data_IF_715113499589
#
_entry.id   IF_715113499589
#
_cell.length_a   1.000
_cell.length_b   1.000
_cell.length_c   1.000
_cell.angle_alpha   90.00
_cell.angle_beta   90.00
_cell.angle_gamma   90.00
#
_symmetry.space_group_name_H-M   'P 1'
#
loop_
_entity.id
_entity.type
_entity.pdbx_description
1 polymer ?
#
# COMPACT_ATOMS: atom_id res chain seq x y z
N UNK A 1 28.12 -1.89 -54.59
CA UNK A 1 27.19 -2.92 -53.87
C UNK A 1 27.49 -2.91 -52.00
N UNK A 2 28.92 -3.38 -51.54
CA UNK A 2 29.05 -3.21 -50.30
C UNK A 2 29.37 -2.05 -49.85
N UNK A 3 29.36 -1.09 -50.30
CA UNK A 3 29.11 0.11 -49.25
C UNK A 3 27.75 0.40 -49.06
N UNK A 4 27.11 0.30 -50.11
CA UNK A 4 25.64 0.21 -49.80
C UNK A 4 24.78 -0.50 -49.01
N UNK A 5 25.30 -1.87 -48.80
CA UNK A 5 25.08 -2.48 -47.90
C UNK A 5 25.33 -1.87 -46.18
N UNK A 6 26.38 -1.46 -46.12
CA UNK A 6 27.38 -1.38 -44.92
C UNK A 6 26.23 -0.01 -44.41
N UNK A 7 26.10 1.08 -45.72
CA UNK A 7 24.85 1.80 -44.80
C UNK A 7 23.65 1.58 -44.06
N UNK A 8 23.00 0.93 -45.01
CA UNK A 8 21.81 0.19 -44.70
C UNK A 8 21.59 -0.42 -43.60
N UNK A 9 22.94 -1.27 -43.09
CA UNK A 9 23.48 -2.16 -41.74
C UNK A 9 23.26 -0.43 -40.97
N UNK A 10 24.12 -0.13 -40.94
CA UNK A 10 24.38 1.38 -39.75
C UNK A 10 22.95 2.59 -39.21
N UNK A 11 22.34 2.61 -40.50
CA UNK A 11 20.73 2.63 -40.34
C UNK A 11 20.04 1.79 -39.38
N UNK A 12 19.42 0.52 -39.95
CA UNK A 12 19.16 -0.09 -39.16
C UNK A 12 19.75 -0.13 -37.57
N UNK A 13 20.71 -0.54 -37.20
CA UNK A 13 21.34 -0.67 -36.03
C UNK A 13 21.45 0.82 -35.19
N UNK A 14 21.01 2.40 -35.94
CA UNK A 14 20.58 3.09 -35.10
C UNK A 14 19.02 3.62 -35.20
N UNK A 15 18.80 3.11 -36.03
CA UNK A 15 17.04 2.90 -35.84
C UNK A 15 16.61 2.08 -34.41
N UNK A 16 17.03 1.12 -34.25
CA UNK A 16 17.35 -0.09 -33.05
C UNK A 16 17.50 0.40 -32.23
N UNK A 17 18.89 1.23 -31.65
CA UNK A 17 19.32 1.75 -30.72
C UNK A 17 18.15 2.92 -30.35
N UNK A 18 17.68 3.67 -31.55
CA UNK A 18 16.82 4.44 -31.03
C UNK A 18 15.56 4.36 -30.52
N UNK A 19 14.76 3.06 -31.08
CA UNK A 19 13.71 2.35 -30.91
C UNK A 19 13.67 1.73 -29.29
N UNK A 20 15.04 1.08 -28.80
CA UNK A 20 15.55 0.55 -27.62
C UNK A 20 15.18 1.86 -26.69
N UNK A 21 16.13 3.12 -26.79
CA UNK A 21 16.31 4.40 -25.87
C UNK A 21 14.97 5.04 -25.93
N UNK A 22 14.10 4.87 -26.43
CA UNK A 22 12.47 5.33 -26.59
C UNK A 22 11.50 4.53 -25.66
N UNK A 23 11.74 3.31 -25.78
CA UNK A 23 11.34 2.10 -25.18
C UNK A 23 11.50 2.16 -23.50
N UNK A 24 12.93 2.31 -23.37
CA UNK A 24 13.19 2.28 -21.91
C UNK A 24 13.03 3.88 -21.20
N UNK A 25 12.78 5.04 -21.78
CA UNK A 25 12.66 6.31 -21.87
C UNK A 25 11.27 5.96 -21.61
N UNK A 26 9.94 5.55 -21.79
CA UNK A 26 8.70 6.10 -21.78
C UNK A 26 8.12 4.84 -20.48
N UNK A 27 9.34 3.80 -19.74
CA UNK A 27 8.49 2.94 -19.11
C UNK A 27 7.67 4.50 -17.51
N UNK A 28 6.48 4.09 -17.63
CA UNK A 28 5.39 5.03 -16.31
C UNK A 28 5.97 3.82 -15.17
N UNK A 29 6.55 4.56 -14.19
CA UNK A 29 6.58 3.92 -12.98
C UNK A 29 4.90 3.76 -12.03
N UNK A 30 3.77 2.71 -11.60
CA UNK A 30 2.88 2.75 -11.51
C UNK A 30 2.91 2.35 -10.06
N UNK A 31 2.21 3.33 -9.08
CA UNK A 31 2.36 2.67 -8.10
C UNK A 31 0.47 2.40 -7.55
N UNK A 32 0.67 1.29 -7.40
CA UNK A 32 -0.84 0.39 -7.17
C UNK A 32 -0.92 0.67 -5.43
N UNK A 33 -2.00 1.04 -4.68
CA UNK A 33 -2.34 0.91 -3.89
C UNK A 33 -4.03 0.27 -3.38
N UNK A 34 -3.82 -0.57 -2.79
CA UNK A 34 -5.28 -1.62 -2.13
C UNK A 34 -5.20 -1.00 -0.77
N UNK A 35 -6.28 -0.15 -0.27
CA UNK A 35 -6.76 -0.11 1.09
C UNK A 35 -8.05 0.51 0.95
N UNK A 36 -7.80 1.39 2.97
CA UNK A 36 -8.96 1.98 3.35
C UNK A 36 -8.67 3.03 3.17
N UNK A 37 -9.95 4.04 3.82
CA UNK A 37 -9.82 5.55 4.30
C UNK A 37 -8.08 6.21 4.65
N UNK A 38 -7.31 5.38 5.58
CA UNK A 38 -5.64 6.06 5.64
C UNK A 38 -5.44 6.14 3.78
N UNK A 39 -5.45 5.11 2.79
CA UNK A 39 -4.80 4.97 1.94
C UNK A 39 -5.56 6.08 1.23
N UNK A 40 -6.31 6.59 1.50
CA UNK A 40 -7.30 7.61 0.67
C UNK A 40 -7.40 8.75 0.97
N UNK A 41 -6.58 8.51 2.30
CA UNK A 41 -5.98 10.50 2.55
C UNK A 41 -7.27 10.82 2.92
N UNK A 42 -8.22 10.66 4.00
CA UNK A 42 -9.14 11.12 4.59
C UNK A 42 -8.54 11.88 5.77
N UNK A 43 -9.30 13.03 6.28
CA UNK A 43 -8.68 13.69 7.28
C UNK A 43 -9.76 13.91 8.53
N UNK A 44 -9.43 14.33 9.53
CA UNK A 44 -10.87 14.24 10.74
C UNK A 44 -11.81 14.62 10.36
N UNK A 45 -12.71 15.51 9.50
CA UNK A 45 -13.28 16.14 8.81
C UNK A 45 -13.95 15.04 8.11
N UNK A 46 -13.37 13.98 7.91
CA UNK A 46 -13.60 13.20 6.95
C UNK A 46 -13.64 13.54 5.39
N UNK A 47 -13.06 14.57 4.95
CA UNK A 47 -12.34 15.26 3.97
C UNK A 47 -11.34 14.47 3.42
N UNK A 48 -11.51 13.97 1.71
CA UNK A 48 -10.54 13.17 1.21
C UNK A 48 -9.56 14.13 1.04
N UNK A 49 -7.87 14.40 1.37
CA UNK A 49 -7.48 15.53 1.01
C UNK A 49 -5.90 14.39 0.28
N UNK A 50 -4.69 15.42 0.42
CA UNK A 50 -3.67 14.57 -0.29
C UNK A 50 -3.27 13.42 1.03
N UNK A 51 -3.26 11.90 0.21
CA UNK A 51 -2.35 10.81 1.02
C UNK A 51 -1.30 10.70 0.86
N UNK A 52 -0.77 9.70 1.72
CA UNK A 52 0.98 9.10 1.33
C UNK A 52 1.18 8.86 -0.06
N UNK A 53 0.14 8.53 -0.67
CA UNK A 53 0.34 7.97 -2.01
C UNK A 53 0.92 8.99 -2.78
N UNK A 54 -0.01 10.50 -2.23
CA UNK A 54 0.14 11.72 -3.25
C UNK A 54 1.63 11.88 -2.87
N UNK A 55 2.12 11.91 -1.80
CA UNK A 55 3.20 12.70 -1.46
C UNK A 55 4.55 11.69 -1.83
N UNK A 56 4.49 9.92 -2.17
CA UNK A 56 5.14 9.22 -2.85
C UNK A 56 5.03 9.71 -4.15
N UNK A 57 4.29 9.80 -4.80
CA UNK A 57 4.09 9.78 -6.57
C UNK A 57 5.12 11.37 -6.19
N UNK A 58 4.64 12.91 -5.68
CA UNK A 58 5.40 13.88 -6.01
C UNK A 58 7.39 13.61 -5.91
N UNK A 59 7.53 12.39 -4.84
CA UNK A 59 8.98 12.10 -4.70
C UNK A 59 9.28 11.48 -5.68
N UNK A 60 8.55 10.23 -6.29
CA UNK A 60 9.10 9.95 -7.53
C UNK A 60 9.36 10.48 -8.89
N UNK A 61 8.64 11.55 -8.76
CA UNK A 61 8.25 11.73 -10.26
C UNK A 61 9.46 13.26 -9.99
N UNK A 62 10.23 13.22 -9.01
CA UNK A 62 11.46 13.48 -9.23
C UNK A 62 12.94 13.51 -9.79
N UNK A 63 12.22 11.57 -9.97
CA UNK A 63 13.08 10.82 -10.48
C UNK A 63 12.77 10.24 -11.75
N UNK A 64 11.46 10.36 -12.03
CA UNK A 64 11.15 9.06 -13.32
C UNK A 64 9.94 10.38 -13.97
N UNK A 65 10.25 10.11 -15.50
CA UNK A 65 9.77 11.01 -16.60
C UNK A 65 8.29 10.87 -16.30
N UNK A 66 6.95 9.66 -15.72
CA UNK A 66 5.83 9.31 -15.60
C UNK A 66 5.66 8.69 -14.44
N UNK A 67 5.08 9.28 -13.45
CA UNK A 67 4.37 7.91 -12.20
C UNK A 67 2.78 8.24 -12.28
N UNK A 68 2.26 7.02 -12.11
CA UNK A 68 0.68 6.67 -12.44
C UNK A 68 0.15 6.60 -11.30
N UNK A 69 -1.00 6.65 -10.48
CA UNK A 69 -1.57 5.80 -9.56
C UNK A 69 -2.67 5.27 -9.68
N UNK A 70 -2.68 3.93 -9.04
CA UNK A 70 -3.74 3.26 -9.10
C UNK A 70 -4.35 2.97 -7.46
N UNK A 71 -5.46 3.26 -7.78
CA UNK A 71 -5.75 3.09 -6.76
C UNK A 71 -7.72 2.61 -6.83
N UNK A 72 -7.84 2.15 -7.80
CA UNK A 72 -9.09 1.61 -8.15
C UNK A 72 -9.96 0.15 -7.33
N UNK A 73 -9.03 -0.88 -6.41
CA UNK A 73 -8.92 -1.38 -5.86
C UNK A 73 -9.31 -0.75 -4.31
N UNK A 74 -9.49 0.43 -3.66
CA UNK A 74 -9.62 0.70 -2.33
C UNK A 74 -10.76 1.56 -2.42
N UNK A 75 -11.02 1.47 -1.55
CA UNK A 75 -12.68 2.39 -1.03
C UNK A 75 -12.60 2.30 0.90
N UNK A 76 -13.01 3.38 1.03
CA UNK A 76 -13.53 3.49 2.21
C UNK A 76 -13.89 2.74 3.62
N UNK A 77 -14.57 1.67 3.22
CA UNK A 77 -14.61 0.09 3.80
C UNK A 77 -13.72 -0.79 3.30
N UNK A 78 -13.09 -0.65 2.67
CA UNK A 78 -12.55 -1.61 1.98
C UNK A 78 -11.66 -2.77 2.87
N UNK A 79 -12.14 -4.21 2.96
CA UNK A 79 -11.55 -4.96 3.82
C UNK A 79 -10.79 -6.03 3.16
N UNK A 80 -10.10 -7.19 4.00
CA UNK A 80 -9.34 -8.16 3.18
C UNK A 80 -10.26 -9.29 2.66
N UNK A 81 -11.08 -9.51 3.17
CA UNK A 81 -12.09 -10.18 2.54
C UNK A 81 -12.99 -9.71 1.42
N UNK A 82 -13.17 -8.66 1.23
CA UNK A 82 -13.58 -8.26 -0.02
C UNK A 82 -12.70 -7.80 -1.00
N UNK A 83 -11.68 -7.73 -0.78
CA UNK A 83 -10.05 -7.62 -1.95
C UNK A 83 -9.49 -8.94 -2.05
N UNK A 84 -9.78 -10.05 -1.52
CA UNK A 84 -10.01 -11.62 -1.70
C UNK A 84 -11.01 -11.80 -2.77
N UNK A 85 -12.46 -11.35 -1.97
CA UNK A 85 -13.34 -11.61 -3.27
C UNK A 85 -13.06 -11.13 -4.75
N UNK A 86 -12.96 -9.70 -4.96
CA UNK A 86 -12.30 -8.71 -5.83
C UNK A 86 -11.27 -9.92 -6.74
N UNK A 87 -10.27 -10.06 -6.03
CA UNK A 87 -9.15 -11.30 -6.37
C UNK A 87 -9.64 -12.45 -7.25
N UNK A 88 -10.63 -13.29 -6.78
CA UNK A 88 -11.09 -14.29 -7.16
C UNK A 88 -11.72 -13.89 -8.28
N UNK A 89 -12.57 -12.75 -8.29
CA UNK A 89 -13.71 -12.88 -9.76
C UNK A 89 -13.66 -11.47 -10.71
N UNK A 90 -12.57 -10.91 -10.37
CA UNK A 90 -12.16 -9.76 -11.64
C UNK A 90 -11.03 -9.70 -11.74
N UNK A 91 -10.85 -10.26 -13.46
CA UNK A 91 -9.93 -10.62 -13.86
C UNK A 91 -8.94 -9.59 -13.94
N UNK A 92 -9.41 -8.40 -13.77
CA UNK A 92 -8.28 -6.74 -14.29
C UNK A 92 -7.37 -6.76 -13.02
N UNK A 93 -7.46 -7.15 -11.61
CA UNK A 93 -7.05 -6.73 -10.57
C UNK A 93 -5.93 -7.78 -10.93
N UNK A 94 -5.82 -8.38 -11.52
CA UNK A 94 -4.38 -9.42 -11.66
C UNK A 94 -3.23 -9.14 -12.74
N UNK A 95 -3.78 -8.38 -13.69
CA UNK A 95 -3.10 -7.37 -14.66
C UNK A 95 -2.70 -6.05 -13.82
N UNK A 96 -3.27 -5.21 -13.06
CA UNK A 96 -2.97 -4.34 -12.27
C UNK A 96 -2.19 -4.73 -11.15
N UNK A 97 -2.09 -5.50 -10.57
CA UNK A 97 -0.68 -6.37 -9.70
C UNK A 97 0.75 -6.54 -10.54
N UNK A 98 0.56 -6.97 -11.35
CA UNK A 98 1.60 -7.45 -12.74
C UNK A 98 2.17 -6.34 -13.24
N UNK A 99 1.10 -5.13 -13.31
CA UNK A 99 1.94 -4.10 -14.06
C UNK A 99 2.09 -2.73 -12.94
N UNK A 100 2.43 -3.16 -11.43
CA UNK A 100 2.41 -2.37 -10.64
C UNK A 100 4.23 -2.68 -10.27
N UNK A 101 4.84 -1.41 -10.08
CA UNK A 101 6.27 -1.19 -9.47
C UNK A 101 6.13 -1.30 -8.03
N UNK A 102 5.68 0.00 -7.54
CA UNK A 102 5.10 -0.34 -6.31
C UNK A 102 3.72 -1.13 -5.34
N UNK A 103 3.84 -1.61 -4.54
CA UNK A 103 2.38 -2.20 -4.12
C UNK A 103 2.43 -2.23 -2.95
N UNK A 104 1.39 -0.94 -2.52
CA UNK A 104 0.82 -0.47 -0.96
C UNK A 104 0.30 -0.99 -0.78
N UNK A 105 -0.28 -1.55 0.55
CA UNK A 105 -1.71 -2.35 1.17
C UNK A 105 -1.66 -1.74 2.59
N UNK A 106 -2.89 -1.57 2.58
CA UNK A 106 -3.01 -0.94 3.92
C UNK A 106 -5.09 -1.33 4.11
N UNK A 107 -4.91 -2.47 5.06
CA UNK A 107 -6.30 -3.32 4.83
C UNK A 107 -6.39 -4.05 6.35
N UNK A 108 -7.70 -4.21 6.94
CA UNK A 108 -7.35 -4.98 8.41
C UNK A 108 -8.13 -4.03 9.33
N UNK A 109 -8.26 -3.17 9.29
CA UNK A 109 -8.90 -2.04 10.26
C UNK A 109 -10.53 -2.71 10.20
N UNK A 110 -10.99 -1.79 9.15
CA UNK A 110 -12.30 -2.86 8.49
C UNK A 110 -12.58 -3.52 9.08
N UNK A 111 -11.45 -4.74 8.94
CA UNK A 111 -12.66 -6.20 9.03
C UNK A 111 -12.33 -6.53 10.93
N UNK A 112 -11.75 -5.76 11.56
CA UNK A 112 -11.44 -5.60 13.00
C UNK A 112 -12.76 -4.72 13.54
N UNK A 113 -12.63 -3.52 13.20
CA UNK A 113 -13.74 -3.04 13.33
C UNK A 113 -15.26 -3.27 13.62
N UNK A 114 -15.76 -3.84 12.13
CA UNK A 114 -16.95 -4.71 11.58
C UNK A 114 -17.18 -5.69 12.92
N UNK A 115 -15.98 -6.71 12.77
CA UNK A 115 -16.17 -7.86 13.56
C UNK A 115 -16.83 -7.42 15.11
N UNK A 116 -15.93 -6.08 15.92
CA UNK A 116 -15.95 -6.02 17.30
C UNK A 116 -17.40 -5.30 17.10
N UNK A 117 -17.74 -4.55 16.17
CA UNK A 117 -19.16 -3.68 16.53
C UNK A 117 -20.49 -4.51 16.17
N UNK A 118 -19.90 -5.99 15.66
CA UNK A 118 -20.98 -7.05 15.41
C UNK A 118 -21.63 -8.08 16.97
N UNK A 119 -20.82 -7.52 18.12
CA UNK A 119 -20.84 -8.56 19.19
C UNK A 119 -21.41 -7.67 20.29
N UNK A 120 -22.45 -7.96 20.77
CA UNK A 120 -23.30 -7.58 21.73
C UNK A 120 -21.86 -7.38 22.93
N UNK A 121 -21.67 -8.16 23.25
CA UNK A 121 -20.38 -8.46 24.53
C UNK A 121 -18.97 -9.05 24.00
N UNK A 122 -18.00 -8.11 23.91
CA UNK A 122 -16.91 -8.31 23.73
C UNK A 122 -16.00 -9.20 24.98
N UNK A 123 -15.25 -10.28 24.85
CA UNK A 123 -14.67 -10.68 25.46
C UNK A 123 -12.99 -11.19 24.45
N UNK A 124 -11.93 -11.37 25.49
CA UNK A 124 -10.48 -12.20 25.27
C UNK A 124 -10.69 -13.09 24.20
N UNK A 125 -11.47 -14.34 24.21
CA UNK A 125 -11.81 -15.14 23.41
C UNK A 125 -12.29 -14.83 22.02
N UNK A 126 -13.50 -14.06 22.20
CA UNK A 126 -14.35 -13.73 20.91
C UNK A 126 -13.09 -12.61 20.34
N UNK A 127 -12.20 -11.71 20.92
CA UNK A 127 -11.06 -11.18 19.92
C UNK A 127 -9.67 -11.66 19.53
N UNK A 128 -9.47 -13.11 20.16
CA UNK A 128 -8.45 -13.93 19.46
C UNK A 128 -9.31 -14.99 18.25
N UNK A 129 -10.50 -15.27 18.25
CA UNK A 129 -11.54 -15.67 17.17
C UNK A 129 -11.69 -14.79 15.90
N UNK A 130 -11.66 -13.80 15.81
CA UNK A 130 -11.72 -12.20 14.93
C UNK A 130 -10.89 -12.34 14.54
N UNK A 131 -9.74 -11.93 15.45
CA UNK A 131 -8.07 -12.06 15.10
C UNK A 131 -7.63 -13.26 14.04
N UNK A 132 -7.48 -14.53 14.66
CA UNK A 132 -7.34 -15.41 13.87
C UNK A 132 -8.04 -15.83 12.31
N UNK A 133 -9.76 -15.30 12.31
CA UNK A 133 -9.98 -15.15 11.21
C UNK A 133 -9.11 -13.99 10.19
N UNK A 134 -9.23 -12.94 10.61
CA UNK A 134 -8.39 -11.54 9.96
C UNK A 134 -6.85 -12.32 9.45
N UNK A 135 -6.19 -12.64 10.35
CA UNK A 135 -4.62 -13.61 10.12
C UNK A 135 -4.91 -14.84 8.95
N UNK A 136 -5.73 -15.72 9.23
CA UNK A 136 -6.20 -16.50 7.85
C UNK A 136 -6.47 -16.14 6.69
N UNK A 137 -7.20 -14.97 6.33
CA UNK A 137 -7.67 -13.79 5.27
C UNK A 137 -6.64 -13.33 4.79
N UNK A 138 -5.89 -12.52 5.73
CA UNK A 138 -4.57 -11.86 5.57
C UNK A 138 -3.62 -13.04 4.70
N UNK A 139 -3.32 -14.18 5.39
CA UNK A 139 -2.19 -15.09 4.74
C UNK A 139 -2.63 -15.63 3.33
N UNK A 140 -4.00 -16.04 3.15
CA UNK A 140 -4.46 -15.97 2.04
C UNK A 140 -4.45 -14.92 0.66
N UNK A 141 -4.74 -13.62 1.30
CA UNK A 141 -4.70 -12.65 0.19
C UNK A 141 -3.19 -12.10 -0.07
N UNK A 142 -2.06 -12.22 0.67
CA UNK A 142 -0.53 -12.41 0.62
C UNK A 142 -0.72 -13.00 -0.61
N UNK A 143 -0.70 -14.61 -0.27
CA UNK A 143 -0.36 -15.97 -1.30
C UNK A 143 -0.90 -15.45 -2.69
N UNK A 144 -2.62 -14.98 -2.94
CA UNK A 144 -3.04 -14.42 -4.14
C UNK A 144 -2.38 -13.36 -4.61
N UNK A 145 -1.69 -12.42 -3.76
CA UNK A 145 -1.12 -11.39 -4.42
C UNK A 145 0.13 -11.77 -4.79
N UNK A 146 0.81 -12.62 -4.24
CA UNK A 146 2.68 -12.96 -4.72
C UNK A 146 2.01 -13.83 -5.98
N UNK A 147 0.88 -14.62 -6.55
CA UNK A 147 0.95 -15.12 -7.72
C UNK A 147 1.28 -14.18 -9.27
N UNK A 148 1.20 -12.64 -8.73
CA UNK A 148 0.95 -11.63 -9.90
C UNK A 148 1.58 -10.57 -9.47
N UNK A 149 1.96 -10.44 -8.13
CA UNK A 149 3.23 -9.52 -7.77
C UNK A 149 4.60 -9.56 -7.34
N UNK A 150 5.74 -9.77 -8.05
CA UNK A 150 7.28 -10.38 -7.41
C UNK A 150 7.86 -9.69 -6.30
N UNK A 151 7.83 -8.18 -6.30
CA UNK A 151 8.13 -8.05 -5.68
C UNK A 151 7.98 -7.31 -4.06
N UNK A 152 8.54 -6.91 -3.26
CA UNK A 152 8.16 -6.96 -1.29
C UNK A 152 6.91 -5.65 -1.48
N UNK A 153 5.98 -6.72 -1.40
CA UNK A 153 4.64 -5.64 -0.84
C UNK A 153 5.09 -4.85 0.52
N UNK A 154 5.00 -3.40 0.12
CA UNK A 154 4.46 -2.32 1.20
C UNK A 154 3.46 -2.56 2.33
N UNK A 155 3.13 -3.05 3.34
CA UNK A 155 2.32 -3.00 4.19
C UNK A 155 1.92 -1.29 5.32
N UNK A 156 1.14 -1.08 5.37
CA UNK A 156 0.90 0.39 6.52
C UNK A 156 0.38 -0.53 6.99
N UNK A 157 1.19 -0.39 8.38
CA UNK A 157 0.31 -0.96 9.69
C UNK A 157 -0.70 0.40 10.47
N UNK A 158 -1.55 0.00 11.60
CA UNK A 158 -2.58 1.02 11.97
C UNK A 158 -1.78 1.39 13.47
N UNK A 159 -2.14 2.81 13.80
CA UNK A 159 -1.87 3.71 15.11
C UNK A 159 -2.92 3.46 15.65
N UNK A 160 -2.61 3.58 16.88
CA UNK A 160 -3.71 3.41 18.04
C UNK A 160 -4.70 4.60 18.02
N UNK A 161 -5.89 4.47 17.89
CA UNK A 161 -7.14 5.60 17.90
C UNK A 161 -7.25 6.35 19.19
N UNK A 162 -6.47 5.97 20.10
CA UNK A 162 -6.62 7.21 21.36
C UNK A 162 -7.94 7.06 21.49
N UNK A 163 -9.09 5.83 21.74
CA UNK A 163 -9.81 6.27 22.22
C UNK A 163 -10.39 4.64 23.23
N UNK A 164 -10.95 5.06 24.57
CA UNK A 164 -11.57 4.49 25.31
C UNK A 164 -11.82 3.20 25.48
N UNK A 165 -11.36 2.48 24.54
CA UNK A 165 -12.19 1.19 24.73
C UNK A 165 -10.82 -0.04 24.14
N UNK A 166 -10.61 -0.45 25.10
CA UNK A 166 -9.62 -1.59 25.20
C UNK A 166 -9.78 -2.79 24.32
N UNK A 167 -10.58 -3.26 23.91
CA UNK A 167 -10.79 -4.53 22.56
C UNK A 167 -10.18 -3.87 22.04
N UNK A 168 -10.68 -2.72 20.99
CA UNK A 168 -10.12 -1.77 19.72
C UNK A 168 -8.60 -1.30 19.82
N UNK A 169 -8.14 -0.87 21.23
CA UNK A 169 -6.52 -1.01 21.34
C UNK A 169 -5.74 -2.08 21.18
N UNK A 170 -6.76 -3.16 21.84
CA UNK A 170 -5.77 -4.49 22.09
C UNK A 170 -5.79 -5.11 20.42
N UNK A 171 -6.77 -4.80 20.37
CA UNK A 171 -7.46 -5.49 18.54
C UNK A 171 -6.17 -4.81 17.49
N UNK A 172 -5.83 -3.92 17.64
CA UNK A 172 -5.13 -2.72 16.58
C UNK A 172 -3.74 -3.69 16.98
N UNK A 173 -3.43 -3.69 18.16
CA UNK A 173 -1.85 -4.13 18.25
C UNK A 173 -1.49 -5.35 18.02
N UNK A 174 -2.35 -6.37 17.86
CA UNK A 174 -2.61 -7.57 17.94
C UNK A 174 -2.89 -7.71 15.89
N UNK A 175 -3.59 -6.60 15.29
CA UNK A 175 -3.52 -6.66 14.03
C UNK A 175 -2.29 -6.39 13.87
N UNK A 176 -1.26 -5.14 14.00
CA UNK A 176 -0.35 -4.60 13.30
C UNK A 176 1.43 -6.03 13.49
N UNK A 177 0.93 -6.93 14.31
CA UNK A 177 1.21 -8.22 14.50
C UNK A 177 0.97 -9.23 13.76
N UNK A 178 0.12 -9.30 13.20
CA UNK A 178 -0.05 -10.55 12.23
C UNK A 178 -0.13 -9.35 10.56
N UNK A 179 -0.07 -7.87 10.63
CA UNK A 179 0.46 -7.75 9.05
C UNK A 179 1.84 -7.03 8.95
N UNK A 180 2.40 -7.07 10.13
CA UNK A 180 4.06 -7.40 9.95
C UNK A 180 4.84 -9.50 9.63
N UNK A 181 3.92 -9.97 9.95
CA UNK A 181 4.43 -11.44 10.33
C UNK A 181 4.48 -11.80 9.05
N UNK A 182 5.07 -11.75 8.19
CA UNK A 182 5.03 -12.40 6.53
C UNK A 182 6.01 -12.01 5.49
N UNK A 183 6.95 -12.67 5.38
CA UNK A 183 8.11 -13.00 4.61
C UNK A 183 8.15 -11.92 3.05
N UNK A 184 8.81 -11.62 2.51
CA UNK A 184 8.84 -10.19 1.98
C UNK A 184 7.78 -9.73 1.78
N UNK A 185 7.55 -8.69 3.36
CA UNK A 185 7.26 -7.75 3.36
C UNK A 185 7.63 -6.38 4.15
N UNK A 186 7.15 -5.36 3.37
CA UNK A 186 7.75 -3.94 4.18
C UNK A 186 7.08 -3.25 4.88
N UNK A 187 6.94 -3.67 6.41
CA UNK A 187 5.87 -3.16 7.20
C UNK A 187 6.25 -1.79 7.81
N UNK A 188 5.51 -0.75 7.51
CA UNK A 188 5.71 0.43 7.93
C UNK A 188 4.58 0.27 9.48
N UNK A 189 5.65 0.80 10.86
CA UNK A 189 4.72 1.20 11.87
C UNK A 189 4.66 1.93 11.98
N UNK A 190 2.96 3.06 11.78
CA UNK A 190 2.15 4.39 12.18
C UNK A 190 2.40 4.02 13.30
N UNK A 191 2.27 3.20 14.30
CA UNK A 191 2.01 3.57 15.45
C UNK A 191 3.06 4.03 16.46
N UNK A 192 4.25 3.98 16.08
CA UNK A 192 5.57 4.17 16.60
C UNK A 192 5.18 5.54 15.59
N UNK A 193 5.25 5.83 14.57
CA UNK A 193 5.35 6.91 13.85
C UNK A 193 4.96 8.12 14.45
N UNK A 194 3.49 7.85 14.51
CA UNK A 194 2.50 8.46 14.52
C UNK A 194 2.35 8.96 16.16
N UNK A 195 3.56 8.67 16.98
CA UNK A 195 3.31 8.47 18.52
C UNK A 195 2.89 10.05 19.38
N UNK A 196 3.33 11.27 18.32
CA UNK A 196 3.32 12.41 19.01
C UNK A 196 2.44 13.08 18.22
N UNK A 197 0.89 12.87 18.94
CA UNK A 197 -0.55 12.60 18.25
C UNK A 197 -0.45 14.72 18.23
N UNK A 198 -0.11 15.24 19.16
CA UNK A 198 -0.07 16.74 19.02
C UNK A 198 0.34 17.53 17.68
N UNK A 199 1.28 16.93 16.90
CA UNK A 199 2.17 16.95 15.46
C UNK A 199 1.02 16.41 14.98
N UNK A 200 0.67 14.72 14.75
CA UNK A 200 0.21 14.41 13.61
C UNK A 200 -1.05 14.24 13.25
N UNK A 201 -1.89 14.65 14.62
CA UNK A 201 -3.48 14.68 14.34
C UNK A 201 -3.56 16.32 14.73
N UNK A 202 -4.93 16.81 13.97
CA UNK A 202 -5.77 18.02 14.56
C UNK A 202 -5.79 18.18 15.39
N UNK A 203 -6.21 17.38 16.58
CA UNK A 203 -6.09 17.45 17.89
C UNK A 203 -5.95 16.10 18.61
N UNK A 204 -5.06 15.52 19.59
CA UNK A 204 -4.77 14.15 20.45
C UNK A 204 -5.98 13.57 20.57
N UNK A 205 -7.51 13.82 20.01
CA UNK A 205 -8.29 12.81 20.27
C UNK A 205 -9.12 12.66 18.59
N UNK A 206 -8.30 13.05 17.67
CA UNK A 206 -8.97 12.85 16.13
C UNK A 206 -8.33 11.73 15.68
N UNK A 207 -9.24 11.05 15.21
CA UNK A 207 -8.87 9.64 14.53
C UNK A 207 -8.88 9.64 13.42
N UNK A 208 -8.64 10.79 12.33
CA UNK A 208 -7.45 10.56 10.79
C UNK A 208 -6.02 11.88 11.16
N UNK A 209 -5.09 10.94 10.69
CA UNK A 209 -3.75 11.92 11.07
C UNK A 209 -4.30 13.26 10.32
N UNK A 210 -3.16 14.07 10.38
CA UNK A 210 -2.81 15.14 9.36
C UNK A 210 -2.43 15.38 8.18
N UNK A 211 -2.46 16.56 7.65
CA UNK A 211 -1.18 16.45 6.29
C UNK A 211 0.46 15.96 6.68
N UNK A 212 0.96 16.95 7.82
CA UNK A 212 1.95 15.85 8.23
C UNK A 212 2.69 14.42 8.47
N UNK A 213 1.41 14.01 9.39
CA UNK A 213 1.27 12.53 9.09
C UNK A 213 1.46 11.90 7.96
N UNK A 214 0.51 12.26 6.87
CA UNK A 214 0.44 11.85 5.62
C UNK A 214 1.72 11.47 5.05
N UNK A 215 2.52 13.05 5.07
CA UNK A 215 4.14 13.40 5.00
C UNK A 215 5.05 11.90 5.01
N UNK A 216 4.84 12.08 6.60
CA UNK A 216 5.57 11.31 7.30
C UNK A 216 5.49 9.62 7.09
N UNK A 217 4.37 9.67 6.98
CA UNK A 217 4.00 8.35 6.43
C UNK A 217 5.21 7.45 4.99
N UNK A 218 4.85 8.90 4.18
CA UNK A 218 5.50 8.57 2.46
C UNK A 218 6.53 8.52 2.70
N UNK A 219 7.50 9.11 3.56
CA UNK A 219 8.98 9.59 3.13
C UNK A 219 9.35 8.07 4.12
N UNK A 220 8.47 7.46 5.47
CA UNK A 220 8.82 5.97 5.46
C UNK A 220 9.19 4.93 4.90
N UNK A 221 7.64 5.27 3.76
CA UNK A 221 8.06 3.67 3.19
C UNK A 221 8.71 4.20 1.67
N UNK A 222 9.48 5.66 1.26
CA UNK A 222 10.20 5.70 0.31
C UNK A 222 11.63 5.34 1.00
N UNK A 223 11.95 6.01 2.33
CA UNK A 223 13.33 5.24 2.81
C UNK A 223 13.52 3.53 2.27
N UNK A 224 12.10 2.90 3.21
CA UNK A 224 12.32 1.61 3.34
C UNK A 224 12.54 0.70 2.04
N UNK A 225 11.82 1.38 1.09
CA UNK A 225 12.20 0.68 -0.39
C UNK A 225 13.42 1.27 -0.90
N UNK A 226 13.64 2.08 -0.50
CA UNK A 226 15.32 2.62 -1.45
C UNK A 226 16.20 1.70 -0.58
N UNK A 227 16.11 1.16 1.19
CA UNK A 227 16.67 0.36 2.04
C UNK A 227 17.00 -0.99 0.88
N UNK A 228 15.59 -1.64 1.06
CA UNK A 228 15.98 -2.83 0.46
C UNK A 228 16.48 -3.41 -0.97
N UNK A 229 16.85 -1.85 -1.98
CA UNK A 229 16.96 -2.21 -3.26
C UNK A 229 18.31 -2.09 -3.37
N UNK A 230 18.93 -1.58 -2.09
CA UNK A 230 20.43 -1.97 -1.90
C UNK A 230 21.09 -2.83 -1.40
N UNK A 231 20.38 -4.08 -0.81
CA UNK A 231 20.10 -5.36 0.05
C UNK A 231 20.03 -6.53 -0.85
N UNK A 232 19.77 -6.10 -2.59
CA UNK A 232 19.29 -7.35 -3.29
C UNK A 232 20.59 -6.95 -4.24
#
# INVERSE_FOLDING_TARGET
MKRLIKLVVLLIISLSVIFIYNQTNNSSYTITSIGDKLSLGYNSYGIKEYSYIDFIKEEYEKEKDKVNINQEYSSTDQTIKNTLNIMKNTPNIKKVLSDSNLLIITLGYNDLLVSISMEEEMSPSKLNKILEEINKNYQELITEIKKYYHNNIVVVGYYSPNINDYYKEKGIQELNKILQNNQNIIYIDTNNLLKDREKYFQNPKSYYPNHYAYDSIAQKIIRKTLENKENI
#
